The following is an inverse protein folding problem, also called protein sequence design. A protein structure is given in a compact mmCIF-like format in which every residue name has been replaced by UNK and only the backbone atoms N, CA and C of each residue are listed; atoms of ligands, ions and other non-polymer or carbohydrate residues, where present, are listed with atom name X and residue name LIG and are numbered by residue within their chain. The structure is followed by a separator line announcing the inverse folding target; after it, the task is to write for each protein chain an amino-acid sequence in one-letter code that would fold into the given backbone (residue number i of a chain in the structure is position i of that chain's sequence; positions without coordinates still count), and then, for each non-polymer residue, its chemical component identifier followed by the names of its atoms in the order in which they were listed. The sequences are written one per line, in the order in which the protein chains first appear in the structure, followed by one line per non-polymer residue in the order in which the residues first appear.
data_IF_304365741458
#
_entry.id   IF_304365741458
#
_cell.length_a   1.000
_cell.length_b   1.000
_cell.length_c   1.000
_cell.angle_alpha   90.00
_cell.angle_beta   90.00
_cell.angle_gamma   90.00
#
_symmetry.space_group_name_H-M   'P 1'
#
loop_
_entity.id
_entity.type
_entity.pdbx_description
1 polymer ?
#
# COMPACT_ATOMS: atom_id res chain seq x y z
N UNK A 1 -1.71 19.05 -40.02
CA UNK A 1 -1.20 18.05 -40.44
C UNK A 1 -0.93 17.90 -38.62
N UNK A 2 -0.80 16.66 -37.38
CA UNK A 2 -0.17 17.22 -36.59
C UNK A 2 1.40 16.99 -36.59
N UNK A 3 1.64 16.62 -37.62
CA UNK A 3 3.52 17.13 -37.80
C UNK A 3 3.82 18.28 -37.79
N UNK A 4 2.64 19.07 -38.61
CA UNK A 4 3.51 20.68 -38.76
C UNK A 4 2.92 21.72 -37.69
N UNK A 5 1.54 21.42 -37.01
CA UNK A 5 1.37 21.95 -35.30
C UNK A 5 2.87 21.65 -34.32
N UNK A 6 3.08 20.80 -34.47
CA UNK A 6 4.59 20.60 -33.63
C UNK A 6 5.75 21.02 -34.54
N UNK A 7 5.17 21.23 -35.15
CA UNK A 7 6.60 21.84 -36.21
C UNK A 7 7.78 20.63 -36.62
N UNK A 8 7.57 19.40 -36.83
CA UNK A 8 8.06 18.21 -36.77
C UNK A 8 8.22 18.15 -38.77
N UNK A 9 9.46 18.08 -39.01
CA UNK A 9 9.91 17.91 -40.65
C UNK A 9 9.33 16.60 -41.39
N UNK A 10 9.02 16.56 -42.27
CA UNK A 10 8.12 15.14 -42.85
C UNK A 10 8.99 15.48 -44.38
N UNK A 11 9.00 14.29 -45.26
CA UNK A 11 8.70 14.14 -46.86
C UNK A 11 7.15 14.35 -47.04
N UNK A 12 7.23 15.41 -48.27
CA UNK A 12 6.62 15.28 -49.21
C UNK A 12 6.01 13.97 -49.89
N UNK A 13 4.56 13.54 -49.46
CA UNK A 13 3.99 12.19 -49.53
C UNK A 13 4.53 10.69 -48.47
N UNK A 14 4.95 11.34 -47.61
CA UNK A 14 5.40 10.66 -46.18
C UNK A 14 3.93 9.77 -45.78
N UNK A 15 5.04 8.57 -45.46
CA UNK A 15 4.01 7.63 -45.17
C UNK A 15 3.28 7.87 -43.33
N UNK A 16 2.23 7.47 -43.36
CA UNK A 16 1.55 8.16 -42.40
C UNK A 16 1.86 7.20 -40.93
N UNK A 17 2.74 6.01 -41.13
CA UNK A 17 3.32 5.50 -40.32
C UNK A 17 4.39 5.86 -39.22
N UNK A 18 5.37 6.28 -40.76
CA UNK A 18 6.94 7.19 -40.71
C UNK A 18 6.30 8.63 -39.53
N UNK A 19 5.20 9.14 -39.54
CA UNK A 19 4.72 10.36 -39.58
C UNK A 19 4.61 10.43 -37.80
N UNK A 20 3.76 9.31 -37.77
CA UNK A 20 3.68 8.59 -36.38
C UNK A 20 5.50 8.44 -35.56
N UNK A 21 5.99 8.13 -36.18
CA UNK A 21 7.20 7.56 -35.44
C UNK A 21 7.79 8.55 -35.46
N UNK A 22 7.66 9.83 -36.11
CA UNK A 22 8.61 11.21 -36.03
C UNK A 22 7.67 11.64 -34.84
N UNK A 23 7.00 11.65 -34.94
CA UNK A 23 5.91 12.27 -33.36
C UNK A 23 6.44 11.58 -32.18
N UNK A 24 6.27 10.19 -32.07
CA UNK A 24 6.56 9.58 -31.23
C UNK A 24 8.29 9.99 -30.79
N UNK A 25 9.34 10.15 -31.34
CA UNK A 25 10.27 10.47 -31.02
C UNK A 25 10.66 11.84 -30.72
N UNK A 26 9.58 12.71 -31.11
CA UNK A 26 9.89 14.10 -31.16
C UNK A 26 8.96 14.21 -29.69
N UNK A 27 8.31 13.63 -29.12
CA UNK A 27 7.67 13.29 -28.08
C UNK A 27 8.46 13.05 -27.17
N UNK A 28 9.19 11.93 -27.38
CA UNK A 28 10.32 11.23 -26.30
C UNK A 28 11.18 12.02 -26.15
N UNK A 29 11.60 12.87 -27.31
CA UNK A 29 13.15 13.77 -26.93
C UNK A 29 13.11 15.24 -26.06
N UNK A 30 11.53 15.55 -26.42
CA UNK A 30 11.09 16.88 -25.90
C UNK A 30 10.18 16.92 -24.75
N UNK A 31 9.55 16.20 -24.19
CA UNK A 31 8.37 16.01 -23.42
C UNK A 31 8.38 14.75 -22.32
N UNK A 32 8.89 14.02 -22.92
CA UNK A 32 8.41 12.08 -21.80
C UNK A 32 10.00 12.30 -21.60
N UNK A 33 9.62 12.80 -19.94
CA UNK A 33 11.28 12.27 -19.19
C UNK A 33 10.64 10.83 -18.91
N UNK A 34 11.93 9.79 -19.53
CA UNK A 34 11.41 8.29 -18.54
C UNK A 34 11.81 8.56 -17.01
N UNK A 35 10.36 7.91 -16.68
CA UNK A 35 10.97 7.64 -15.08
C UNK A 35 11.44 6.21 -14.58
N UNK A 36 12.49 6.20 -14.90
CA UNK A 36 13.20 4.63 -14.82
C UNK A 36 12.30 4.26 -13.09
N UNK A 37 11.92 3.47 -12.92
CA UNK A 37 11.74 2.16 -12.06
C UNK A 37 12.77 1.71 -11.42
N UNK A 38 13.22 2.84 -10.56
CA UNK A 38 14.07 1.92 -9.23
C UNK A 38 13.69 0.96 -8.42
N UNK A 39 14.46 -0.41 -8.46
CA UNK A 39 13.84 -1.24 -7.58
C UNK A 39 14.57 -0.97 -6.23
N UNK A 40 12.85 -1.62 -5.37
CA UNK A 40 13.27 -1.77 -3.56
C UNK A 40 14.33 -2.12 -3.17
N UNK A 41 14.84 -2.95 -3.85
CA UNK A 41 16.39 -3.64 -3.79
C UNK A 41 17.46 -2.95 -3.78
N UNK A 42 17.78 -1.89 -4.45
CA UNK A 42 18.97 -1.04 -4.57
C UNK A 42 18.48 0.60 -3.93
N UNK A 43 17.49 0.36 -2.62
CA UNK A 43 17.45 1.38 -2.03
C UNK A 43 18.21 1.02 -0.42
N UNK A 44 18.84 2.18 -0.32
CA UNK A 44 19.62 1.83 1.30
C UNK A 44 18.23 1.79 2.52
N UNK A 45 18.61 0.92 3.41
CA UNK A 45 17.74 0.84 4.68
C UNK A 45 18.00 2.42 5.67
N UNK A 46 19.11 3.15 5.03
CA UNK A 46 18.88 4.35 5.87
C UNK A 46 18.05 5.27 4.59
N UNK A 47 18.13 5.35 3.56
CA UNK A 47 16.93 6.39 3.04
C UNK A 47 15.70 5.73 3.54
N UNK A 48 15.05 4.22 3.39
CA UNK A 48 13.87 4.13 3.56
C UNK A 48 13.71 4.40 5.19
N UNK A 49 14.63 4.30 6.14
CA UNK A 49 14.24 5.31 7.74
C UNK A 49 13.62 6.41 7.74
N UNK A 50 14.83 7.51 6.83
CA UNK A 50 14.31 8.96 6.58
C UNK A 50 13.43 9.21 5.73
N UNK A 51 12.53 8.35 4.30
CA UNK A 51 11.55 9.10 4.00
C UNK A 51 10.21 8.54 5.05
N UNK A 52 10.11 7.37 5.83
CA UNK A 52 9.41 7.18 6.26
C UNK A 52 9.27 7.86 6.57
N UNK A 53 10.49 7.98 7.97
CA UNK A 53 10.23 9.29 9.07
C UNK A 53 9.49 10.82 8.89
N UNK A 54 9.77 10.82 7.36
CA UNK A 54 9.57 12.07 7.15
C UNK A 54 8.24 12.24 7.04
N UNK A 55 7.28 11.36 6.21
CA UNK A 55 6.04 10.92 5.37
C UNK A 55 5.58 10.75 7.11
N UNK A 56 5.68 10.07 7.98
CA UNK A 56 5.00 9.57 9.28
C UNK A 56 5.04 10.58 10.03
N UNK A 57 6.03 11.73 10.44
CA UNK A 57 6.04 13.08 10.95
C UNK A 57 4.42 13.80 10.39
N UNK A 58 4.44 13.95 8.57
CA UNK A 58 3.48 14.51 7.91
C UNK A 58 2.34 14.10 8.43
N UNK A 59 1.80 12.72 7.94
CA UNK A 59 0.61 11.87 7.66
C UNK A 59 -0.05 11.88 9.43
N UNK A 60 1.15 11.59 10.65
CA UNK A 60 0.58 11.59 12.11
C UNK A 60 0.81 13.08 13.18
N UNK A 61 1.06 14.05 12.27
CA UNK A 61 1.43 15.59 13.05
C UNK A 61 -0.02 15.92 14.19
N UNK A 62 -1.19 15.38 13.71
CA UNK A 62 -2.52 16.03 14.47
C UNK A 62 -3.11 14.39 15.01
N UNK A 63 -2.23 13.48 15.04
CA UNK A 63 -2.51 12.25 15.34
C UNK A 63 -2.16 11.47 16.56
N UNK A 64 -2.76 11.34 17.89
CA UNK A 64 -2.64 10.95 19.16
C UNK A 64 -2.66 9.58 19.09
N UNK A 65 -1.79 9.16 19.00
CA UNK A 65 -2.03 7.20 19.88
C UNK A 65 -1.73 6.30 20.70
N UNK A 66 -2.86 6.08 21.10
CA UNK A 66 -2.84 5.24 22.62
C UNK A 66 -2.40 3.93 22.28
N UNK A 67 -2.47 3.54 21.08
CA UNK A 67 -2.17 2.45 20.61
C UNK A 67 -1.92 1.95 19.42
N UNK A 68 -0.78 1.19 19.53
CA UNK A 68 -0.37 0.90 18.13
C UNK A 68 0.34 -0.63 18.02
N UNK A 69 -0.86 -1.22 16.96
CA UNK A 69 -0.57 -2.35 16.65
C UNK A 69 0.38 -2.87 15.51
N UNK A 70 1.39 -3.96 15.15
CA UNK A 70 2.26 -4.02 13.96
C UNK A 70 2.09 -5.19 14.09
N UNK A 71 1.79 -5.75 12.55
CA UNK A 71 1.87 -7.08 12.09
C UNK A 71 3.25 -8.06 12.14
N UNK A 72 3.37 -8.66 12.82
CA UNK A 72 4.78 -9.73 13.10
C UNK A 72 4.93 -9.83 11.94
N UNK A 73 6.15 -10.11 11.39
CA UNK A 73 6.98 -10.43 10.17
C UNK A 73 8.17 -11.77 10.72
N UNK A 74 7.54 -13.30 10.44
CA UNK A 74 8.35 -14.06 11.07
C UNK A 74 8.97 -15.23 9.94
N UNK A 75 9.38 -14.76 8.77
CA UNK A 75 9.85 -15.50 7.55
C UNK A 75 11.23 -15.37 7.80
N UNK A 76 12.64 -16.58 7.27
CA UNK A 76 13.43 -15.51 6.72
C UNK A 76 13.72 -15.34 6.09
N UNK A 77 12.86 -15.67 4.44
CA UNK A 77 12.75 -14.48 3.39
C UNK A 77 12.41 -13.43 3.65
N UNK A 78 11.92 -12.55 4.39
CA UNK A 78 11.43 -11.49 4.70
C UNK A 78 12.36 -10.43 5.70
N UNK A 79 13.66 -10.74 5.77
CA UNK A 79 14.24 -9.52 6.70
C UNK A 79 14.06 -8.04 6.41
N UNK A 80 13.77 -7.68 5.17
CA UNK A 80 13.47 -6.34 4.77
C UNK A 80 11.96 -6.14 5.26
N UNK A 81 11.26 -6.88 5.28
CA UNK A 81 10.27 -6.46 6.15
C UNK A 81 9.92 -6.19 7.64
N UNK A 82 10.76 -7.90 8.35
CA UNK A 82 11.04 -7.39 9.77
C UNK A 82 11.86 -6.13 9.92
N UNK A 83 12.91 -5.82 8.92
CA UNK A 83 13.84 -4.32 9.18
C UNK A 83 12.41 -2.81 9.35
N UNK A 84 11.50 -2.89 7.95
CA UNK A 84 10.71 -2.02 8.12
C UNK A 84 9.81 -1.87 9.82
N UNK A 85 9.49 -3.12 9.66
CA UNK A 85 8.49 -3.59 10.97
C UNK A 85 9.00 -3.05 12.07
N UNK A 86 10.91 -3.47 12.67
CA UNK A 86 11.48 -2.56 13.57
C UNK A 86 11.21 -0.95 13.47
N UNK A 87 11.86 -0.32 12.28
CA UNK A 87 11.53 1.03 11.78
C UNK A 87 10.39 1.92 12.28
N UNK A 88 9.20 0.99 11.87
CA UNK A 88 7.60 1.59 12.03
C UNK A 88 7.64 1.56 14.00
N UNK A 89 8.10 0.66 14.66
CA UNK A 89 7.66 0.49 15.52
C UNK A 89 8.81 1.55 16.61
N UNK A 90 9.70 1.65 16.36
CA UNK A 90 10.82 2.56 16.28
C UNK A 90 10.77 4.37 16.31
N UNK A 91 9.58 4.22 15.44
CA UNK A 91 9.34 5.52 14.91
C UNK A 91 8.00 5.77 16.42
N UNK A 92 7.27 5.07 16.48
CA UNK A 92 6.06 5.45 17.53
C UNK A 92 6.85 5.42 19.36
N UNK A 93 7.93 4.60 19.04
CA UNK A 93 9.03 4.47 20.37
C UNK A 93 9.34 6.21 20.27
N UNK A 94 9.63 6.43 19.59
CA UNK A 94 10.05 7.81 19.56
C UNK A 94 9.27 9.28 19.82
N UNK A 95 7.82 8.67 19.57
CA UNK A 95 7.02 9.58 19.29
C UNK A 95 6.37 9.11 21.16
N UNK A 96 6.64 8.61 21.82
CA UNK A 96 6.39 8.40 23.18
C UNK A 96 4.97 7.39 23.33
N UNK A 97 4.65 6.92 22.05
CA UNK A 97 3.35 6.16 22.19
C UNK A 97 3.74 4.92 23.36
N UNK A 98 2.43 4.84 23.94
CA UNK A 98 2.30 4.14 25.25
C UNK A 98 2.31 2.93 24.89
N UNK A 99 1.74 2.01 24.25
CA UNK A 99 1.71 0.60 23.88
C UNK A 99 1.68 0.73 22.38
N UNK A 100 2.80 -0.40 22.01
CA UNK A 100 3.31 -0.68 21.09
C UNK A 100 3.59 -2.24 20.84
N UNK A 101 2.42 -3.13 20.00
CA UNK A 101 2.13 -4.77 19.79
C UNK A 101 2.83 -4.91 18.93
N UNK A 102 3.33 -5.98 18.95
CA UNK A 102 3.55 -7.16 17.47
C UNK A 102 2.03 -8.20 17.46
N UNK A 103 1.77 -7.85 16.67
CA UNK A 103 0.21 -9.10 16.33
C UNK A 103 0.24 -10.26 15.28
N UNK A 104 0.01 -11.11 15.20
CA UNK A 104 -0.02 -12.80 14.41
C UNK A 104 -0.87 -12.52 13.03
N UNK A 105 -0.21 -12.15 12.03
CA UNK A 105 -0.59 -12.35 10.71
C UNK A 105 -1.96 -13.46 10.96
N UNK A 106 -2.23 -14.46 11.65
CA UNK A 106 -2.56 -15.55 11.74
C UNK A 106 -4.16 -14.83 12.07
N UNK A 107 -4.20 -13.69 13.09
CA UNK A 107 -5.36 -13.59 14.02
C UNK A 107 -6.52 -12.60 13.06
N UNK A 108 -6.06 -11.71 12.25
CA UNK A 108 -7.52 -11.20 11.32
C UNK A 108 -8.30 -12.23 10.99
N UNK A 109 -7.84 -13.24 10.85
CA UNK A 109 -9.38 -14.54 9.70
C UNK A 109 -9.33 -15.47 11.08
N UNK A 110 -9.58 -15.41 12.18
CA UNK A 110 -9.54 -16.44 13.32
C UNK A 110 -10.82 -16.18 13.72
N UNK A 111 -11.40 -15.54 13.87
CA UNK A 111 -12.81 -15.44 14.38
C UNK A 111 -14.13 -15.68 12.72
N UNK A 112 -13.23 -15.84 11.99
CA UNK A 112 -14.19 -15.73 10.72
C UNK A 112 -14.05 -17.33 10.21
N UNK A 113 -12.92 -18.22 10.31
CA UNK A 113 -12.65 -19.41 9.20
C UNK A 113 -13.17 -20.36 10.07
N UNK A 114 -12.86 -20.39 11.23
CA UNK A 114 -13.10 -21.33 12.20
C UNK A 114 -11.96 -22.50 11.94
N UNK A 115 -12.20 -24.25 12.11
CA UNK A 115 -11.16 -25.02 11.46
C UNK A 115 -11.06 -25.01 9.92
N UNK A 116 -11.93 -24.61 8.85
CA UNK A 116 -11.63 -24.42 7.74
C UNK A 116 -10.04 -24.50 6.84
N UNK A 117 -9.22 -25.60 6.32
CA UNK A 117 -8.01 -25.24 5.68
C UNK A 117 -8.47 -24.27 4.80
N UNK A 118 -7.26 -23.28 4.46
CA UNK A 118 -7.29 -22.38 3.30
C UNK A 118 -5.92 -21.61 3.18
N UNK A 119 -5.45 -21.88 1.83
CA UNK A 119 -4.43 -21.74 1.14
C UNK A 119 -4.06 -20.00 1.18
N UNK A 120 -3.02 -19.46 1.26
CA UNK A 120 -2.69 -18.24 1.40
C UNK A 120 -3.25 -17.64 0.10
N UNK A 121 -3.59 -17.64 -0.92
CA UNK A 121 -5.02 -16.85 -1.93
C UNK A 121 -6.24 -16.31 -1.17
N UNK A 122 -7.08 -17.83 -1.11
CA UNK A 122 -7.78 -17.82 -1.12
C UNK A 122 -7.88 -17.10 0.75
N UNK A 123 -7.11 -17.08 1.50
CA UNK A 123 -6.82 -15.78 2.72
C UNK A 123 -7.32 -14.54 3.12
N UNK A 124 -6.40 -13.96 1.78
CA UNK A 124 -6.42 -12.67 0.57
C UNK A 124 -7.72 -12.73 0.44
N UNK A 125 -8.36 -13.43 -0.44
CA UNK A 125 -9.67 -12.95 -1.15
C UNK A 125 -10.96 -13.02 0.43
N UNK A 126 -11.06 -14.01 0.88
CA UNK A 126 -11.81 -13.78 2.64
C UNK A 126 -11.42 -12.81 3.08
N UNK A 127 -10.35 -12.59 3.26
CA UNK A 127 -10.25 -10.94 3.68
C UNK A 127 -10.97 -9.79 3.22
N UNK A 128 -11.00 -9.45 2.04
CA UNK A 128 -11.74 -8.96 1.46
C UNK A 128 -13.38 -8.81 1.34
N UNK A 129 -13.56 -10.08 1.12
CA UNK A 129 -15.51 -10.31 1.43
C UNK A 129 -15.52 -9.86 2.72
N UNK A 130 -14.81 -10.57 3.85
CA UNK A 130 -15.19 -9.84 5.12
C UNK A 130 -15.26 -8.49 5.28
N UNK A 131 -14.05 -7.97 5.19
CA UNK A 131 -14.26 -6.68 4.90
C UNK A 131 -15.12 -5.70 4.16
N UNK A 132 -15.37 -6.25 3.41
CA UNK A 132 -16.58 -5.58 2.52
C UNK A 132 -17.74 -5.73 3.41
N UNK A 133 -18.11 -6.75 3.68
CA UNK A 133 -19.45 -7.02 4.45
C UNK A 133 -19.65 -6.22 5.56
N UNK A 134 -18.48 -6.28 6.51
CA UNK A 134 -18.35 -5.07 7.37
C UNK A 134 -18.62 -3.74 7.43
N UNK A 135 -18.20 -3.51 6.13
CA UNK A 135 -18.31 -1.88 5.59
C UNK A 135 -19.94 -1.44 5.42
N UNK A 136 -20.25 -2.44 4.57
CA UNK A 136 -21.90 -2.29 4.21
C UNK A 136 -22.53 -2.64 5.39
N UNK A 137 -22.87 -3.44 6.58
CA UNK A 137 -23.30 -4.00 7.80
C UNK A 137 -23.20 -2.73 8.22
N UNK A 138 -22.11 -1.91 8.90
CA UNK A 138 -21.71 -0.68 10.22
C UNK A 138 -22.01 0.63 9.21
N UNK A 139 -23.19 1.45 9.80
CA UNK A 139 -22.83 2.60 8.87
C UNK A 139 -22.21 3.76 9.94
N UNK A 140 -21.43 3.15 11.25
CA UNK A 140 -20.20 4.26 11.48
C UNK A 140 -19.34 4.50 10.48
N UNK A 141 -18.71 3.27 9.81
CA UNK A 141 -17.45 3.21 9.02
C UNK A 141 -17.75 2.90 7.62
N UNK A 142 -19.38 2.76 6.72
CA UNK A 142 -19.85 2.46 5.42
C UNK A 142 -19.52 3.91 4.62
N UNK A 143 -18.78 4.50 5.00
CA UNK A 143 -18.34 5.61 3.91
C UNK A 143 -17.20 5.38 3.70
N UNK A 144 -15.71 4.53 4.13
CA UNK A 144 -15.16 4.13 3.51
C UNK A 144 -15.18 3.04 2.54
N UNK A 145 -16.77 2.43 2.18
CA UNK A 145 -17.06 1.49 1.59
C UNK A 145 -16.19 1.89 0.37
N UNK A 146 -16.70 2.62 -0.44
CA UNK A 146 -16.16 3.76 -2.00
C UNK A 146 -14.84 2.98 -1.87
N UNK A 147 -14.06 3.86 -1.67
CA UNK A 147 -12.65 3.80 -1.21
C UNK A 147 -11.98 2.58 -1.09
N UNK A 148 -12.80 1.54 -0.29
CA UNK A 148 -12.57 0.41 -0.24
C UNK A 148 -12.73 -0.80 -1.30
N UNK A 149 -13.85 -0.13 -2.36
CA UNK A 149 -13.68 -0.82 -3.42
C UNK A 149 -13.18 0.07 -4.92
N UNK A 150 -12.30 1.05 -4.54
CA UNK A 150 -11.89 1.43 -5.83
C UNK A 150 -10.37 1.39 -5.54
N UNK A 151 -10.01 1.03 -4.28
CA UNK A 151 -8.11 0.85 -4.03
C UNK A 151 -7.99 -0.49 -4.51
N UNK A 152 -6.58 0.24 -4.79
CA UNK A 152 -5.90 -1.34 -5.85
C UNK A 152 -5.51 -2.21 -4.87
N UNK A 153 -5.12 -1.95 -3.79
CA UNK A 153 -4.52 -2.59 -2.39
C UNK A 153 -5.72 -2.84 -1.71
N UNK A 154 -6.77 -3.86 -1.81
CA UNK A 154 -7.80 -4.23 -0.87
C UNK A 154 -7.68 -5.13 0.02
N UNK A 155 -6.80 -5.94 -0.28
CA UNK A 155 -6.21 -7.05 0.31
C UNK A 155 -5.40 -6.63 1.82
N UNK A 156 -4.55 -5.26 1.23
CA UNK A 156 -3.76 -4.33 2.66
C UNK A 156 -4.39 -4.12 3.66
N UNK A 157 -5.60 -3.25 3.03
CA UNK A 157 -6.52 -2.23 3.98
C UNK A 157 -7.43 -3.40 4.75
N UNK A 158 -7.86 -4.69 3.94
CA UNK A 158 -8.21 -5.58 4.16
C UNK A 158 -7.99 -6.27 6.14
N UNK A 159 -6.42 -6.53 5.67
CA UNK A 159 -5.52 -6.97 6.40
C UNK A 159 -5.29 -6.18 8.21
N UNK A 160 -5.01 -4.73 7.56
CA UNK A 160 -4.74 -4.02 8.39
C UNK A 160 -6.30 -3.68 9.44
N UNK A 161 -7.66 -3.56 8.85
CA UNK A 161 -8.88 -3.63 9.37
C UNK A 161 -9.20 -4.34 10.21
N UNK A 162 -8.96 -6.01 9.74
CA UNK A 162 -9.20 -7.50 10.55
C UNK A 162 -8.32 -7.62 11.72
N UNK A 163 -7.14 -7.68 11.80
CA UNK A 163 -6.36 -7.28 12.67
C UNK A 163 -6.80 -6.36 13.98
N UNK A 164 -6.79 -5.23 13.75
CA UNK A 164 -7.15 -4.34 14.34
C UNK A 164 -8.52 -4.49 15.13
N UNK A 165 -9.71 -5.22 14.47
CA UNK A 165 -10.91 -5.38 14.59
C UNK A 165 -10.92 -7.25 15.68
N UNK A 166 -10.14 -7.76 15.18
CA UNK A 166 -9.61 -8.93 16.05
C UNK A 166 -8.66 -8.34 17.33
N UNK A 167 -7.91 -7.60 17.63
CA UNK A 167 -7.26 -6.91 18.60
C UNK A 167 -8.86 -6.57 19.62
N UNK A 168 -8.64 -5.52 18.94
CA UNK A 168 -10.11 -4.99 19.78
C UNK A 168 -10.99 -6.11 20.76
N UNK A 169 -11.62 -6.67 19.56
CA UNK A 169 -12.50 -7.63 20.01
C UNK A 169 -12.18 -8.91 21.42
N UNK A 170 -11.03 -8.99 21.27
CA UNK A 170 -10.31 -10.36 22.07
C UNK A 170 -9.58 -9.72 23.43
N UNK A 171 -8.90 -8.63 22.88
CA UNK A 171 -7.79 -7.89 23.85
C UNK A 171 -8.71 -6.88 24.67
N UNK A 172 -9.26 -5.70 24.38
CA UNK A 172 -9.57 -4.47 25.18
C UNK A 172 -11.06 -4.71 25.22
N UNK A 173 -11.75 -5.55 24.47
CA UNK A 173 -13.31 -5.50 24.94
C UNK A 173 -13.42 -6.44 26.02
N UNK A 174 -12.55 -6.93 26.49
CA UNK A 174 -12.54 -8.12 27.38
C UNK A 174 -12.94 -7.68 28.91
#
# INVERSE_FOLDING_TARGET
MLCDEMNIKYKKKEKKDNCIDLIYKHLDENYLDFVKTVKTSSMSLVSYGRCMKEMFDELFKNINFDYVLVENQIGPLALRMKTLQGMIMQYFIHNNVSKIEEISPSNKLKDFLGTKKTTYKERKQESIVITRKKLIENCNISKWLDYFNEHKKKDDLADSYLQGLWYFNNILAK
#
